data_IF_571095671403
#
_entry.id   IF_571095671403
#
_cell.length_a   1.000
_cell.length_b   1.000
_cell.length_c   1.000
_cell.angle_alpha   90.00
_cell.angle_beta   90.00
_cell.angle_gamma   90.00
#
_symmetry.space_group_name_H-M   'P 1'
#
loop_
_entity.id
_entity.type
_entity.pdbx_description
1 polymer ?
#
# COMPACT_ATOMS: atom_id res chain seq x y z
N UNK A 1 48.74 -32.25 21.64
CA UNK A 1 48.28 -31.42 19.90
C UNK A 1 47.10 -31.20 20.02
N UNK A 2 46.83 -29.57 20.67
CA UNK A 2 45.26 -29.40 20.61
C UNK A 2 44.32 -29.01 19.45
N UNK A 3 43.55 -29.47 19.11
CA UNK A 3 42.81 -29.56 17.60
C UNK A 3 42.24 -27.65 17.85
N UNK A 4 43.04 -27.47 16.88
CA UNK A 4 42.74 -25.93 16.16
C UNK A 4 40.93 -25.90 15.67
N UNK A 5 40.10 -24.88 16.73
CA UNK A 5 39.13 -25.14 16.51
C UNK A 5 38.69 -24.30 14.86
N UNK A 6 37.45 -24.35 14.54
CA UNK A 6 37.46 -24.35 12.87
C UNK A 6 36.85 -23.15 13.08
N UNK A 7 37.36 -22.30 12.25
CA UNK A 7 36.68 -20.38 11.85
C UNK A 7 35.27 -20.93 11.76
N UNK A 8 34.09 -20.69 12.40
CA UNK A 8 33.00 -20.18 11.65
C UNK A 8 32.79 -19.21 10.48
N UNK A 9 32.92 -20.32 8.99
CA UNK A 9 32.35 -19.25 7.75
C UNK A 9 31.26 -18.50 8.12
N UNK A 10 31.21 -16.68 8.22
CA UNK A 10 30.20 -16.14 8.54
C UNK A 10 30.16 -16.21 6.84
N UNK A 11 28.67 -15.87 6.41
CA UNK A 11 28.47 -15.32 5.19
C UNK A 11 28.51 -13.52 5.52
N UNK A 12 29.28 -12.86 4.31
CA UNK A 12 29.13 -11.54 4.56
C UNK A 12 28.37 -10.85 4.61
N UNK A 13 28.11 -9.74 5.71
CA UNK A 13 26.98 -9.10 5.59
C UNK A 13 26.52 -8.33 4.79
N UNK A 14 25.03 -8.55 4.09
CA UNK A 14 24.42 -8.03 3.00
C UNK A 14 24.40 -6.46 3.05
N UNK A 15 24.67 -6.36 2.54
CA UNK A 15 25.24 -4.55 1.65
C UNK A 15 24.49 -4.53 0.41
N UNK A 16 23.16 -3.59 0.58
CA UNK A 16 22.18 -3.51 -0.52
C UNK A 16 22.90 -2.23 -1.27
N UNK A 17 23.13 -2.60 -2.78
CA UNK A 17 23.84 -1.46 -3.83
C UNK A 17 22.69 -0.30 -4.09
N UNK A 18 22.99 0.83 -3.99
CA UNK A 18 22.24 1.92 -4.69
C UNK A 18 21.02 1.92 -5.48
N UNK A 19 21.12 1.05 -6.25
CA UNK A 19 20.32 0.39 -7.36
C UNK A 19 19.15 -0.51 -6.94
N UNK A 20 19.86 -1.32 -6.07
CA UNK A 20 18.75 -2.31 -5.08
C UNK A 20 17.75 -1.69 -4.90
N UNK A 21 18.20 -0.78 -4.23
CA UNK A 21 17.50 0.08 -3.14
C UNK A 21 16.36 0.86 -3.83
N UNK A 22 16.68 2.12 -5.16
CA UNK A 22 15.61 2.75 -5.99
C UNK A 22 14.89 1.14 -6.22
N UNK A 23 15.33 -0.01 -6.81
CA UNK A 23 14.35 -1.00 -7.45
C UNK A 23 13.36 -1.76 -6.51
N UNK A 24 13.60 -1.24 -4.78
CA UNK A 24 12.85 -1.32 -3.98
C UNK A 24 11.77 -0.44 -3.78
N UNK A 25 12.52 0.64 -3.95
CA UNK A 25 11.17 1.55 -3.57
C UNK A 25 10.46 2.01 -4.72
N UNK A 26 10.87 1.60 -5.87
CA UNK A 26 9.88 1.66 -6.91
C UNK A 26 8.86 0.16 -7.16
N UNK A 27 9.21 -0.58 -6.63
CA UNK A 27 8.87 -2.01 -6.25
C UNK A 27 6.97 -1.42 -5.40
N UNK A 28 7.51 -1.15 -4.28
CA UNK A 28 6.72 -0.57 -3.60
C UNK A 28 5.95 0.32 -3.47
N UNK A 29 6.15 1.40 -4.13
CA UNK A 29 5.73 2.59 -5.06
C UNK A 29 4.28 2.29 -5.43
N UNK A 30 4.69 1.07 -6.64
CA UNK A 30 3.85 0.15 -7.24
C UNK A 30 3.01 -0.21 -6.10
N UNK A 31 2.83 -0.56 -5.11
CA UNK A 31 2.07 -1.66 -4.30
C UNK A 31 2.56 -3.17 -4.68
N UNK A 32 3.45 -3.22 -5.10
CA UNK A 32 4.05 -4.84 -5.16
C UNK A 32 4.25 -5.27 -3.68
N UNK A 33 3.62 -6.42 -3.54
CA UNK A 33 3.97 -7.24 -2.19
C UNK A 33 5.29 -7.51 -1.64
N UNK A 34 6.15 -7.47 -0.78
CA UNK A 34 7.32 -7.40 0.03
C UNK A 34 7.93 -8.99 -0.48
N UNK A 35 6.74 -10.11 -0.50
CA UNK A 35 6.93 -11.36 -0.58
C UNK A 35 7.56 -11.79 -2.20
N UNK A 36 6.78 -10.55 -3.29
CA UNK A 36 7.21 -10.92 -4.72
C UNK A 36 8.71 -10.11 -4.71
N UNK A 37 8.66 -9.14 -3.76
CA UNK A 37 9.85 -7.90 -4.25
C UNK A 37 11.16 -9.04 -3.65
N UNK A 38 11.02 -9.66 -2.54
CA UNK A 38 12.19 -10.60 -2.59
C UNK A 38 13.20 -11.55 -2.96
N UNK A 39 11.62 -12.41 -4.25
CA UNK A 39 12.31 -13.05 -5.08
C UNK A 39 12.77 -12.21 -6.39
N UNK A 40 12.80 -11.16 -6.80
CA UNK A 40 12.83 -10.53 -7.73
C UNK A 40 14.19 -9.91 -7.33
N UNK A 41 14.88 -9.55 -5.89
CA UNK A 41 15.93 -8.75 -5.24
C UNK A 41 17.06 -10.43 -5.92
N UNK A 42 18.19 -9.87 -6.62
CA UNK A 42 19.42 -10.55 -7.02
C UNK A 42 18.79 -12.15 -7.60
N UNK A 43 18.76 -12.96 -6.34
CA UNK A 43 18.40 -14.51 -6.65
C UNK A 43 17.56 -14.96 -5.71
N UNK A 44 16.38 -13.79 -4.72
CA UNK A 44 15.89 -14.28 -4.25
C UNK A 44 16.54 -13.83 -2.74
N UNK A 45 16.50 -12.96 -1.77
CA UNK A 45 16.35 -12.59 -0.52
C UNK A 45 15.28 -13.11 0.88
N UNK A 46 15.51 -13.64 1.63
CA UNK A 46 14.82 -13.42 2.88
C UNK A 46 13.93 -12.17 3.33
N UNK A 47 12.46 -12.47 3.72
CA UNK A 47 11.46 -11.38 4.22
C UNK A 47 12.39 -10.39 5.15
N UNK A 48 13.13 -11.03 6.34
CA UNK A 48 13.97 -9.84 7.63
C UNK A 48 14.96 -9.81 6.52
N UNK A 49 15.69 -10.44 5.70
CA UNK A 49 16.92 -9.21 4.62
C UNK A 49 16.28 -8.04 4.26
N UNK A 50 15.12 -7.91 3.85
CA UNK A 50 14.62 -6.98 2.78
C UNK A 50 14.26 -5.93 3.84
N UNK A 51 13.62 -6.49 5.08
CA UNK A 51 13.04 -5.35 6.34
C UNK A 51 13.94 -4.69 6.71
N UNK A 52 15.24 -5.39 7.39
CA UNK A 52 16.20 -4.89 7.56
C UNK A 52 17.14 -3.30 7.10
N UNK A 53 17.05 -4.31 5.67
CA UNK A 53 18.34 -3.37 4.82
C UNK A 53 17.59 -2.08 3.64
N UNK A 54 15.77 -2.37 3.71
CA UNK A 54 15.29 -1.26 3.10
C UNK A 54 14.73 -0.71 3.56
N UNK A 55 14.45 -0.76 5.00
CA UNK A 55 13.24 -0.06 5.83
C UNK A 55 12.58 0.99 5.80
N UNK A 56 13.88 2.05 5.20
CA UNK A 56 13.28 3.58 5.01
C UNK A 56 12.75 3.73 3.44
N UNK A 57 12.95 2.71 2.47
CA UNK A 57 12.59 2.94 1.66
C UNK A 57 11.39 2.15 1.30
N UNK A 58 11.08 1.22 2.11
CA UNK A 58 9.53 0.40 2.24
C UNK A 58 8.28 1.23 2.47
N UNK A 59 9.23 2.06 3.81
CA UNK A 59 8.07 2.87 5.06
C UNK A 59 7.67 4.54 4.04
N UNK A 60 8.82 5.08 2.92
CA UNK A 60 8.75 6.44 2.39
C UNK A 60 7.89 6.06 0.75
N UNK A 61 8.19 4.84 0.42
CA UNK A 61 7.85 5.00 -0.85
C UNK A 61 6.17 5.08 -1.56
N UNK A 62 5.28 4.45 -0.50
CA UNK A 62 3.92 4.79 -0.47
C UNK A 62 3.51 5.99 -0.78
N UNK A 63 4.19 6.71 0.32
CA UNK A 63 4.31 8.26 0.64
C UNK A 63 4.45 9.54 -0.38
N UNK A 64 5.74 8.99 -1.28
CA UNK A 64 6.43 9.43 -2.50
C UNK A 64 5.44 9.09 -3.37
N UNK A 65 4.47 7.85 -4.04
CA UNK A 65 3.83 7.79 -4.99
C UNK A 65 2.87 8.50 -4.88
N UNK A 66 2.14 8.45 -3.37
CA UNK A 66 1.36 9.07 -3.51
C UNK A 66 1.26 10.61 -3.79
N UNK A 67 2.46 11.36 -3.15
CA UNK A 67 3.11 12.83 -3.86
C UNK A 67 3.16 12.87 -5.12
N UNK A 68 3.38 12.15 -5.91
CA UNK A 68 3.41 11.90 -7.24
C UNK A 68 2.42 11.95 -7.76
N UNK A 69 1.49 11.63 -7.70
CA UNK A 69 0.14 11.09 -8.11
C UNK A 69 -0.88 12.86 -7.87
N UNK A 70 -0.68 12.62 -6.73
CA UNK A 70 -1.08 14.46 -6.12
C UNK A 70 -0.70 15.39 -6.82
N UNK A 71 0.57 15.49 -6.82
CA UNK A 71 0.87 16.56 -7.93
C UNK A 71 0.55 16.60 -9.23
N UNK A 72 0.97 15.67 -9.95
CA UNK A 72 0.12 15.62 -11.43
C UNK A 72 -1.45 15.84 -10.70
N UNK A 73 -2.00 14.87 -10.42
CA UNK A 73 -4.14 15.94 -10.02
C UNK A 73 -3.80 17.17 -9.89
N UNK A 74 -3.11 17.76 -9.18
CA UNK A 74 -3.00 19.20 -8.88
C UNK A 74 -2.78 20.02 -9.79
N UNK A 75 -1.61 19.45 -10.81
CA UNK A 75 -1.39 20.57 -12.21
C UNK A 75 -2.33 20.42 -13.41
N UNK A 76 -3.07 19.32 -13.22
CA UNK A 76 -4.28 19.20 -13.89
C UNK A 76 -5.52 19.58 -13.92
N UNK A 77 -5.75 19.80 -12.02
CA UNK A 77 -6.53 20.84 -11.81
C UNK A 77 -6.28 22.60 -12.14
N UNK A 78 -5.50 22.91 -12.19
CA UNK A 78 -4.73 23.90 -12.08
C UNK A 78 -4.76 24.67 -14.13
N UNK A 79 -4.84 23.35 -14.81
CA UNK A 79 -4.89 23.51 -15.89
C UNK A 79 -6.63 23.49 -16.50
N UNK A 80 -7.33 23.77 -15.65
CA UNK A 80 -8.72 23.71 -15.87
C UNK A 80 -9.48 21.96 -16.24
N UNK A 81 -8.76 20.65 -15.85
CA UNK A 81 -9.63 19.88 -15.45
C UNK A 81 -10.69 19.92 -14.52
N UNK A 82 -11.66 19.94 -15.11
CA UNK A 82 -13.28 19.65 -14.01
C UNK A 82 -13.40 18.42 -13.29
N UNK A 83 -13.23 17.44 -13.86
CA UNK A 83 -12.74 16.51 -13.21
C UNK A 83 -12.06 16.11 -11.62
N UNK A 84 -10.59 16.77 -12.24
CA UNK A 84 -9.55 16.54 -11.40
C UNK A 84 -10.15 17.77 -10.35
N UNK A 85 -10.52 19.22 -10.54
CA UNK A 85 -11.26 20.03 -9.78
C UNK A 85 -12.40 19.41 -8.53
N UNK A 86 -13.37 18.77 -8.99
CA UNK A 86 -14.20 18.02 -8.61
C UNK A 86 -13.95 16.97 -7.62
N UNK A 87 -12.69 16.24 -7.58
CA UNK A 87 -12.15 15.12 -7.27
C UNK A 87 -11.36 15.66 -5.83
N UNK A 88 -10.73 17.13 -6.41
CA UNK A 88 -10.15 17.32 -5.32
C UNK A 88 -11.01 17.88 -4.29
N UNK A 89 -11.55 18.92 -4.48
CA UNK A 89 -12.82 19.36 -3.64
C UNK A 89 -13.30 18.38 -3.11
N UNK A 90 -13.25 17.63 -3.40
CA UNK A 90 -14.14 16.13 -2.70
C UNK A 90 -13.53 15.63 -1.44
N UNK A 91 -12.04 15.10 -2.26
CA UNK A 91 -11.45 14.28 -1.34
C UNK A 91 -10.66 15.43 0.19
N UNK A 92 -10.52 16.60 -0.55
CA UNK A 92 -9.44 17.55 0.45
C UNK A 92 -9.96 18.82 0.62
N UNK A 93 -10.85 19.54 0.39
CA UNK A 93 -12.25 20.27 0.98
C UNK A 93 -12.76 19.54 1.84
N UNK A 94 -13.57 18.39 1.92
CA UNK A 94 -14.62 17.69 2.16
C UNK A 94 -15.72 17.87 2.00
N UNK A 95 -16.13 18.44 0.52
CA UNK A 95 -17.21 18.76 -0.06
C UNK A 95 -17.78 17.60 -0.35
N UNK A 96 -18.95 17.20 0.52
CA UNK A 96 -19.66 15.95 -0.10
C UNK A 96 -20.75 15.89 -0.34
N UNK A 97 -21.91 15.61 -1.13
CA UNK A 97 -23.14 15.63 -2.17
C UNK A 97 -23.58 15.18 -0.70
N UNK A 98 -25.25 15.95 -0.18
CA UNK A 98 -25.81 14.91 0.56
C UNK A 98 -27.15 14.49 -0.03
N UNK A 99 -26.97 13.46 0.01
CA UNK A 99 -28.25 12.44 -0.34
C UNK A 99 -29.09 11.97 1.25
N UNK A 100 -30.63 12.23 0.52
CA UNK A 100 -31.54 11.76 1.37
C UNK A 100 -32.23 10.41 0.96
N UNK A 101 -32.29 9.78 1.89
CA UNK A 101 -32.95 8.24 1.15
C UNK A 101 -33.86 8.57 1.94
N UNK A 102 -35.35 8.56 1.47
CA UNK A 102 -36.70 8.03 2.21
C UNK A 102 -36.68 6.51 2.40
N UNK A 103 -36.81 5.95 3.10
CA UNK A 103 -37.40 4.80 2.85
C UNK A 103 -39.31 4.43 3.40
N UNK A 104 -39.77 4.92 1.59
CA UNK A 104 -41.17 4.15 2.27
C UNK A 104 -41.43 3.07 1.76
N UNK A 105 -42.09 1.79 2.50
CA UNK A 105 -42.70 0.83 2.66
C UNK A 105 -43.50 -0.04 3.99
N UNK A 106 -44.47 -0.09 3.37
CA UNK A 106 -45.43 -0.44 3.78
C UNK A 106 -45.10 -1.66 4.92
N UNK A 107 -45.01 -1.87 5.95
CA UNK A 107 -44.82 -2.95 6.74
C UNK A 107 -45.77 -3.42 6.90
N UNK A 108 -46.28 -4.71 6.09
CA UNK A 108 -47.50 -5.70 6.69
C UNK A 108 -46.71 -6.70 6.77
N UNK A 109 -46.97 -6.95 8.28
CA UNK A 109 -46.57 -7.88 9.24
C UNK A 109 -47.48 -8.60 8.65
N UNK A 110 -47.83 -9.83 8.65
CA UNK A 110 -48.55 -10.94 8.99
C UNK A 110 -48.78 -12.07 9.94
N UNK A 111 -49.20 -12.01 11.16
CA UNK A 111 -48.97 -12.69 12.37
C UNK A 111 -49.52 -14.27 11.91
N UNK A 112 -49.17 -15.18 11.34
CA UNK A 112 -49.93 -16.17 10.62
C UNK A 112 -49.89 -17.52 12.44
N UNK A 113 -51.26 -17.20 13.15
CA UNK A 113 -51.35 -17.68 14.23
C UNK A 113 -51.20 -19.33 14.27
N UNK A 114 -49.73 -19.74 15.20
CA UNK A 114 -49.02 -21.34 14.79
C UNK A 114 -50.05 -22.42 15.96
N UNK A 115 -50.89 -21.78 16.31
CA UNK A 115 -51.62 -22.47 17.45
C UNK A 115 -53.11 -22.70 17.13
N UNK A 116 -53.85 -23.69 16.22
CA UNK A 116 -54.88 -23.95 16.55
C UNK A 116 -55.05 -24.90 16.54
N UNK A 117 -55.88 -25.59 17.93
CA UNK A 117 -56.16 -26.95 18.04
C UNK A 117 -56.47 -28.02 17.14
#
# INVERSE_FOLDING_TARGET
MEPKKAKRVTRPPFKPTDDERKLVEQMTACGIPQESQCLVIRDGIDDKTLRKHFRRELDTAATKANTKVAGTLFNKAMGGDTTAMIWWSKTRMGWKEKSEIEHSGDLNWSIQNIYEK
#
